data_IF_450990926392
#
_entry.id   IF_450990926392
#
_cell.length_a   1.000
_cell.length_b   1.000
_cell.length_c   1.000
_cell.angle_alpha   90.00
_cell.angle_beta   90.00
_cell.angle_gamma   90.00
#
_symmetry.space_group_name_H-M   'P 1'
#
loop_
_entity.id
_entity.type
_entity.pdbx_description
1 polymer ?
#
# COMPACT_ATOMS: atom_id res chain seq x y z
N UNK A 1 31.99 -40.48 33.83
CA UNK A 1 31.10 -39.59 34.17
C UNK A 1 30.83 -38.76 32.53
N UNK A 2 30.34 -38.96 32.14
CA UNK A 2 29.12 -38.44 31.04
C UNK A 2 28.40 -37.45 31.34
N UNK A 3 28.46 -36.10 31.31
CA UNK A 3 27.64 -35.18 30.85
C UNK A 3 27.15 -34.38 29.61
N UNK A 4 26.52 -35.20 29.21
CA UNK A 4 25.87 -34.08 27.63
C UNK A 4 25.12 -33.18 28.19
N UNK A 5 25.28 -31.70 28.27
CA UNK A 5 24.41 -31.24 27.99
C UNK A 5 23.48 -31.01 26.32
N UNK A 6 22.38 -30.93 26.22
CA UNK A 6 21.52 -30.33 25.43
C UNK A 6 21.52 -29.03 25.03
N UNK A 7 21.63 -28.27 24.44
CA UNK A 7 20.99 -27.13 24.28
C UNK A 7 20.29 -27.05 23.18
N UNK A 8 19.07 -26.51 24.40
CA UNK A 8 17.72 -27.01 23.23
C UNK A 8 17.87 -25.97 22.16
N UNK A 9 17.01 -26.44 20.73
CA UNK A 9 16.92 -25.21 19.85
C UNK A 9 15.85 -24.16 19.68
N UNK A 10 15.87 -23.12 19.95
CA UNK A 10 15.17 -22.01 20.32
C UNK A 10 14.90 -20.75 18.89
N UNK A 11 15.32 -21.20 17.76
CA UNK A 11 15.26 -20.58 16.64
C UNK A 11 14.57 -20.71 15.38
N UNK A 12 13.13 -21.68 15.87
CA UNK A 12 12.00 -22.26 14.53
C UNK A 12 10.61 -21.67 15.46
N UNK A 13 10.83 -21.18 16.19
CA UNK A 13 9.14 -20.23 16.58
C UNK A 13 8.90 -19.10 16.12
N UNK A 14 10.01 -17.90 16.00
CA UNK A 14 9.65 -16.61 15.67
C UNK A 14 9.21 -16.04 14.94
N UNK A 15 9.62 -16.76 13.24
CA UNK A 15 9.37 -16.44 11.96
C UNK A 15 8.24 -17.07 11.76
N UNK A 16 7.78 -17.87 11.97
CA UNK A 16 6.39 -18.69 11.59
C UNK A 16 5.06 -17.70 11.80
N UNK A 17 5.30 -17.04 12.46
CA UNK A 17 3.33 -16.29 12.63
C UNK A 17 3.45 -14.95 11.99
N UNK A 18 4.56 -14.29 11.82
CA UNK A 18 4.76 -13.13 10.74
C UNK A 18 4.34 -13.52 9.56
N UNK A 19 4.34 -14.52 8.91
CA UNK A 19 4.25 -15.31 8.09
C UNK A 19 2.79 -15.40 7.91
N UNK A 20 1.94 -15.86 8.94
CA UNK A 20 0.48 -15.69 8.64
C UNK A 20 -0.21 -14.53 8.34
N UNK A 21 0.10 -13.24 9.51
CA UNK A 21 -0.42 -12.23 9.01
C UNK A 21 0.33 -11.51 7.01
N UNK A 22 1.15 -11.92 6.83
CA UNK A 22 1.78 -11.17 5.40
C UNK A 22 1.16 -12.26 3.80
N UNK A 23 1.27 -13.59 4.25
CA UNK A 23 0.00 -14.11 3.81
C UNK A 23 -1.35 -13.83 4.01
N UNK A 24 -2.03 -13.24 4.45
CA UNK A 24 -3.53 -12.86 5.00
C UNK A 24 -3.16 -11.68 4.31
N UNK A 25 -2.23 -10.72 4.49
CA UNK A 25 -2.17 -9.79 3.58
C UNK A 25 -2.36 -9.85 2.09
N UNK A 26 -1.37 -10.81 1.46
CA UNK A 26 -1.13 -10.93 0.15
C UNK A 26 -2.21 -11.07 -0.22
N UNK A 27 -3.13 -12.34 0.06
CA UNK A 27 -4.46 -12.86 -0.29
C UNK A 27 -5.38 -11.40 -0.33
N UNK A 28 -5.35 -10.73 0.67
CA UNK A 28 -6.79 -9.42 0.71
C UNK A 28 -5.62 -8.46 -0.27
N UNK A 29 -4.47 -8.21 -0.96
CA UNK A 29 -4.32 -7.50 -1.87
C UNK A 29 -4.80 -7.93 -3.00
N UNK A 30 -4.50 -9.33 -3.29
CA UNK A 30 -4.95 -10.14 -4.43
C UNK A 30 -7.00 -9.98 -4.65
N UNK A 31 -7.33 -9.91 -3.99
CA UNK A 31 -9.12 -9.41 -4.23
C UNK A 31 -9.09 -8.67 -4.02
N UNK A 32 -8.40 -7.29 -4.09
CA UNK A 32 -8.75 -6.10 -4.09
C UNK A 32 -8.23 -5.83 -5.93
N UNK A 33 -7.05 -6.65 -6.02
CA UNK A 33 -6.77 -6.80 -7.29
C UNK A 33 -7.56 -6.94 -8.29
N UNK A 34 -8.57 -7.97 -8.11
CA UNK A 34 -9.55 -8.84 -8.93
C UNK A 34 -10.92 -7.83 -8.99
N UNK A 35 -10.95 -6.83 -7.90
CA UNK A 35 -11.86 -6.13 -7.63
C UNK A 35 -11.98 -4.98 -8.38
N UNK A 36 -10.87 -4.42 -9.78
CA UNK A 36 -10.28 -3.68 -10.33
C UNK A 36 -10.04 -2.48 -9.60
N UNK A 37 -9.60 -2.53 -8.16
CA UNK A 37 -9.51 -1.26 -7.47
C UNK A 37 -8.08 -1.22 -8.30
N UNK A 38 -7.61 0.34 -8.39
CA UNK A 38 -6.45 0.92 -8.43
C UNK A 38 -5.43 0.31 -7.83
N UNK A 39 -4.66 0.50 -8.68
CA UNK A 39 -2.62 -0.33 -8.35
C UNK A 39 -2.45 0.79 -7.28
N UNK A 40 -2.54 1.89 -7.22
CA UNK A 40 -2.36 3.05 -5.91
C UNK A 40 -3.09 3.11 -5.22
N UNK A 41 -4.09 2.74 -5.07
CA UNK A 41 -5.20 2.03 -3.92
C UNK A 41 -4.55 0.79 -2.79
N UNK A 42 -3.80 -0.09 -3.92
CA UNK A 42 -3.55 -1.36 -3.73
C UNK A 42 -2.25 -1.08 -2.53
N UNK A 43 -1.57 -0.30 -3.57
CA UNK A 43 0.16 0.24 -2.88
C UNK A 43 -0.40 0.82 -1.52
N UNK A 44 -1.23 1.94 -1.59
CA UNK A 44 -1.05 2.60 -0.19
C UNK A 44 -1.97 1.87 1.01
N UNK A 45 -3.11 0.84 0.92
CA UNK A 45 -3.41 -0.18 1.83
C UNK A 45 -2.11 -1.48 2.03
N UNK A 46 -1.78 -1.49 0.59
CA UNK A 46 -0.34 -2.50 1.47
C UNK A 46 0.40 -2.07 2.65
N UNK A 47 1.45 -1.00 2.53
CA UNK A 47 2.14 0.54 2.87
C UNK A 47 1.48 0.81 4.14
N UNK A 48 0.15 0.92 4.56
CA UNK A 48 -0.98 1.18 5.89
C UNK A 48 -0.61 -0.09 6.54
N UNK A 49 -1.30 -1.14 6.09
CA UNK A 49 -1.66 -2.05 6.81
C UNK A 49 -0.12 -3.07 7.52
N UNK A 50 0.76 -3.19 6.47
CA UNK A 50 2.30 -3.37 6.86
C UNK A 50 2.80 -2.24 8.21
N UNK A 51 2.54 -1.24 8.36
CA UNK A 51 3.16 -0.07 9.18
C UNK A 51 2.41 -0.25 10.34
N UNK A 52 0.83 -0.78 10.44
CA UNK A 52 0.28 -1.24 11.95
C UNK A 52 0.88 -2.30 12.16
N UNK A 53 0.38 -3.61 11.36
CA UNK A 53 0.73 -4.76 12.33
C UNK A 53 2.47 -4.56 13.19
N UNK A 54 3.28 -3.99 11.97
CA UNK A 54 5.00 -3.75 12.27
C UNK A 54 4.46 -3.17 14.04
N UNK A 55 4.35 -1.79 13.43
CA UNK A 55 4.31 -1.08 14.88
C UNK A 55 3.43 -2.10 16.18
N UNK A 56 2.29 -2.96 15.43
CA UNK A 56 1.71 -3.56 17.05
C UNK A 56 2.71 -4.45 17.55
N UNK A 57 3.90 -5.17 17.01
CA UNK A 57 4.89 -6.06 17.48
C UNK A 57 4.09 -7.50 18.02
N UNK A 58 2.70 -7.32 17.22
CA UNK A 58 2.15 -8.92 17.35
C UNK A 58 2.44 -9.89 16.22
N UNK A 59 2.49 -10.75 16.50
CA UNK A 59 2.35 -11.78 15.58
C UNK A 59 1.64 -12.79 15.04
N UNK A 60 0.46 -12.44 15.97
CA UNK A 60 -1.15 -13.54 15.40
C UNK A 60 -1.88 -12.30 14.97
N UNK A 61 -2.43 -12.93 13.81
CA UNK A 61 -4.02 -12.23 13.40
C UNK A 61 -5.43 -11.74 14.14
N UNK A 62 -5.25 -13.02 14.87
CA UNK A 62 -6.37 -12.41 16.00
C UNK A 62 -6.17 -11.56 16.93
N UNK A 63 -5.28 -11.02 17.32
CA UNK A 63 -4.71 -10.05 18.29
C UNK A 63 -4.30 -9.01 17.88
N UNK A 64 -4.05 -8.73 16.60
CA UNK A 64 -4.13 -7.11 16.06
C UNK A 64 -5.44 -6.03 15.80
N UNK A 65 -5.84 -7.14 15.41
CA UNK A 65 -7.87 -6.18 15.52
C UNK A 65 -8.25 -5.96 16.74
N UNK A 66 -7.84 -5.08 17.75
CA UNK A 66 -7.81 -4.97 19.05
C UNK A 66 -8.04 -3.25 18.95
N UNK A 67 -8.98 -2.60 19.80
CA UNK A 67 -9.28 -1.30 20.36
C UNK A 67 -7.81 -0.60 20.80
N UNK A 68 -7.43 -1.51 21.51
CA UNK A 68 -6.17 -0.89 22.16
C UNK A 68 -4.88 -0.12 21.12
N UNK A 69 -4.65 -1.50 20.13
CA UNK A 69 -3.63 -1.76 18.82
C UNK A 69 -4.23 -0.38 18.48
N UNK A 70 -5.01 -0.61 17.88
CA UNK A 70 -5.89 0.79 16.93
C UNK A 70 -5.56 2.23 17.43
N UNK A 71 -5.55 1.98 18.93
CA UNK A 71 -5.58 3.66 19.40
C UNK A 71 -3.60 3.92 19.45
N UNK A 72 -3.03 2.65 20.04
CA UNK A 72 -1.94 2.66 19.96
C UNK A 72 -1.40 3.62 18.88
N UNK A 73 -1.30 3.00 17.60
CA UNK A 73 -0.94 2.93 16.52
C UNK A 73 -1.81 4.12 15.95
N UNK A 74 -2.56 4.75 15.83
CA UNK A 74 -3.16 6.34 15.47
C UNK A 74 -2.82 7.38 16.37
N UNK A 75 -2.65 6.87 17.35
CA UNK A 75 -1.80 7.79 18.64
C UNK A 75 0.01 8.24 18.05
N UNK A 76 0.12 7.00 17.76
CA UNK A 76 1.51 7.10 17.35
C UNK A 76 1.91 7.92 15.53
N UNK A 77 0.92 7.79 14.95
CA UNK A 77 0.91 8.45 13.51
C UNK A 77 0.18 9.89 13.94
N UNK A 78 -0.24 10.49 14.74
CA UNK A 78 -0.73 12.04 15.43
C UNK A 78 0.71 12.29 15.57
N UNK A 79 1.19 11.98 16.92
CA UNK A 79 2.24 12.46 17.31
C UNK A 79 3.35 12.57 16.50
N UNK A 80 3.68 11.82 15.14
CA UNK A 80 4.76 11.91 14.31
C UNK A 80 4.22 13.16 13.14
N UNK A 81 2.78 14.28 13.60
CA UNK A 81 2.79 15.19 12.78
C UNK A 81 1.95 14.45 11.58
N UNK A 82 1.41 13.61 10.59
CA UNK A 82 0.55 13.00 10.29
C UNK A 82 -0.72 14.14 9.97
N UNK A 83 -0.60 14.65 8.86
CA UNK A 83 -2.44 14.81 8.13
C UNK A 83 -3.16 14.22 8.60
N UNK A 84 -4.42 14.47 8.78
CA UNK A 84 -5.72 13.51 9.68
C UNK A 84 -6.25 12.75 8.23
N UNK A 85 -6.16 13.32 7.48
CA UNK A 85 -6.31 12.91 5.90
C UNK A 85 -5.77 11.45 5.90
N UNK A 86 -4.56 11.71 5.57
CA UNK A 86 -3.39 10.09 6.00
C UNK A 86 -3.86 9.30 7.27
N UNK A 87 -4.29 10.04 8.30
CA UNK A 87 -4.61 8.93 9.35
C UNK A 87 -5.92 8.59 9.31
N UNK A 88 -7.12 9.29 8.79
CA UNK A 88 -8.14 8.33 7.86
C UNK A 88 -8.10 7.38 7.08
N UNK A 89 -7.04 7.75 5.81
CA UNK A 89 -6.67 6.34 4.98
C UNK A 89 -6.10 5.35 5.57
N UNK A 90 -5.37 5.55 6.55
CA UNK A 90 -4.47 4.28 7.53
C UNK A 90 -5.40 4.04 8.24
N UNK A 91 -6.19 4.06 8.78
CA UNK A 91 -7.83 3.59 9.38
C UNK A 91 -8.73 2.83 8.71
N UNK A 92 -8.56 3.51 7.90
CA UNK A 92 -9.71 3.15 6.88
C UNK A 92 -9.13 1.72 5.86
N UNK A 93 -7.90 1.61 5.48
CA UNK A 93 -6.95 0.37 4.92
C UNK A 93 -7.23 -0.62 6.23
N UNK A 94 -6.90 -0.28 7.71
CA UNK A 94 -6.67 -1.30 8.42
C UNK A 94 -8.44 -2.22 8.78
N UNK A 95 -9.31 -1.14 8.97
CA UNK A 95 -10.72 -1.71 8.81
C UNK A 95 -11.39 -2.59 7.68
N UNK A 96 -10.99 -2.14 7.00
CA UNK A 96 -11.23 -3.09 5.58
C UNK A 96 -10.16 -4.33 5.29
N UNK A 97 -9.15 -4.46 5.89
CA UNK A 97 -8.44 -5.91 6.20
C UNK A 97 -9.42 -6.23 7.10
N UNK A 98 -9.42 -6.29 8.38
CA UNK A 98 -10.11 -6.74 9.46
C UNK A 98 -11.47 -7.29 9.40
N UNK A 99 -12.55 -6.44 8.50
CA UNK A 99 -13.44 -7.22 7.92
C UNK A 99 -13.44 -8.23 6.56
N UNK A 100 -12.41 -7.83 5.52
CA UNK A 100 -12.01 -9.10 4.59
C UNK A 100 -11.44 -10.38 5.74
N UNK A 101 -10.71 -10.42 6.41
CA UNK A 101 -9.96 -11.19 7.38
C UNK A 101 -11.45 -12.07 8.12
N UNK A 102 -12.51 -11.03 8.95
CA UNK A 102 -13.37 -11.77 9.47
C UNK A 102 -13.89 -12.85 8.24
N UNK A 103 -14.51 -11.87 7.08
CA UNK A 103 -15.15 -12.58 6.50
C UNK A 103 -14.78 -13.90 5.90
N UNK A 104 -13.39 -14.04 5.39
CA UNK A 104 -12.71 -15.02 5.11
C UNK A 104 -12.13 -16.73 6.12
N UNK A 105 -13.15 -16.01 7.55
CA UNK A 105 -12.89 -16.93 8.73
C UNK A 105 -11.50 -17.19 9.33
N UNK A 106 -10.53 -16.12 9.10
CA UNK A 106 -9.39 -16.30 9.59
C UNK A 106 -9.39 -15.58 11.16
N UNK A 107 -10.65 -14.99 11.14
CA UNK A 107 -10.21 -14.57 13.04
C UNK A 107 -11.91 -14.58 13.35
N UNK A 108 -11.37 -14.75 14.50
CA UNK A 108 -13.07 -15.00 15.63
C UNK A 108 -13.09 -13.78 15.98
N UNK A 109 -12.84 -12.56 16.28
CA UNK A 109 -12.83 -11.67 16.94
C UNK A 109 -13.92 -10.62 15.99
N UNK A 110 -14.98 -10.18 17.07
CA UNK A 110 -15.68 -9.13 16.49
C UNK A 110 -14.98 -7.95 16.02
N UNK A 111 -14.92 -7.52 14.94
CA UNK A 111 -14.07 -6.08 14.04
C UNK A 111 -15.33 -5.46 14.00
N UNK A 112 -16.48 -5.70 13.87
CA UNK A 112 -17.80 -4.56 13.66
C UNK A 112 -17.42 -3.07 13.87
N UNK A 113 -16.96 -3.21 15.40
CA UNK A 113 -16.87 -2.10 16.20
C UNK A 113 -16.26 -0.91 15.33
N UNK A 114 -15.09 -1.01 13.88
CA UNK A 114 -14.23 -0.64 13.48
C UNK A 114 -15.01 0.43 13.05
N UNK A 115 -15.84 0.19 12.08
CA UNK A 115 -16.82 0.89 11.11
C UNK A 115 -17.69 1.87 11.42
N UNK A 116 -17.96 1.49 12.43
CA UNK A 116 -18.66 2.59 13.51
C UNK A 116 -18.20 3.85 14.09
N UNK A 117 -17.05 3.26 14.83
CA UNK A 117 -15.91 3.97 15.48
C UNK A 117 -15.30 5.36 14.62
N UNK A 118 -15.53 6.47 15.44
CA UNK A 118 -14.81 7.60 14.84
C UNK A 118 -13.18 7.49 15.14
N UNK A 119 -12.33 8.65 14.90
CA UNK A 119 -11.01 8.87 15.17
C UNK A 119 -10.97 9.18 16.50
N UNK A 120 -11.61 10.68 16.64
CA UNK A 120 -12.17 10.96 17.58
C UNK A 120 -12.39 10.12 18.97
N UNK A 121 -13.24 9.50 18.96
CA UNK A 121 -13.96 7.94 19.65
C UNK A 121 -13.02 7.08 20.31
N UNK A 122 -11.89 6.56 19.61
CA UNK A 122 -10.50 5.66 19.61
C UNK A 122 -10.00 6.59 20.11
N UNK A 123 -9.33 7.36 20.54
CA UNK A 123 -8.55 7.98 20.73
C UNK A 123 -8.70 8.45 22.18
N UNK A 124 -9.77 8.75 22.32
CA UNK A 124 -10.56 9.41 23.78
C UNK A 124 -10.80 7.95 24.57
N UNK A 125 -11.41 7.03 24.36
CA UNK A 125 -11.59 5.73 24.92
C UNK A 125 -10.42 5.25 25.89
N UNK A 126 -10.75 5.97 27.16
CA UNK A 126 -10.03 4.89 28.08
C UNK A 126 -10.31 3.84 28.55
N UNK A 127 -9.83 2.45 28.48
CA UNK A 127 -10.33 1.17 28.56
C UNK A 127 -10.88 0.85 29.45
N UNK A 128 -12.12 0.34 29.68
CA UNK A 128 -12.52 -1.17 30.33
C UNK A 128 -14.03 -1.57 29.36
N UNK A 129 -13.63 -2.70 28.93
CA UNK A 129 -14.50 -3.64 28.71
C UNK A 129 -14.72 -5.11 29.16
N UNK A 130 -15.44 -5.54 30.31
CA UNK A 130 -15.74 -6.76 30.62
C UNK A 130 -17.15 -6.64 30.45
N UNK A 131 -17.31 -7.91 30.10
CA UNK A 131 -19.01 -8.25 29.62
C UNK A 131 -20.14 -8.30 30.55
N UNK A 132 -20.96 -8.13 31.38
CA UNK A 132 -21.92 -8.14 31.99
C UNK A 132 -23.23 -7.08 31.32
N UNK A 133 -24.43 -7.64 30.94
CA UNK A 133 -25.28 -7.63 31.24
C UNK A 133 -26.30 -8.34 32.10
N UNK A 134 -27.75 -7.44 32.56
CA UNK A 134 -27.73 -6.73 32.14
C UNK A 134 -28.79 -6.02 33.77
N UNK A 135 -29.59 -4.65 33.53
CA UNK A 135 -30.28 -3.94 34.25
C UNK A 135 -31.01 -2.77 33.45
N UNK A 136 -32.21 -2.51 33.60
CA UNK A 136 -33.40 -1.70 32.59
C UNK A 136 -32.72 -0.37 33.80
N UNK A 137 -32.36 0.60 32.40
CA UNK A 137 -33.66 1.87 32.74
C UNK A 137 -33.35 2.88 31.75
N UNK A 138 -34.35 3.51 31.40
CA UNK A 138 -34.39 4.64 30.34
C UNK A 138 -35.41 5.86 31.57
N UNK A 139 -35.50 7.45 31.15
CA UNK A 139 -34.62 8.05 30.68
C UNK A 139 -33.92 8.99 31.25
N UNK A 140 -33.32 9.78 30.71
CA UNK A 140 -33.91 11.58 30.37
C UNK A 140 -32.52 12.14 29.20
N UNK A 141 -33.75 12.68 28.44
CA UNK A 141 -32.71 13.58 27.29
C UNK A 141 -32.43 14.83 27.94
N UNK A 142 -31.05 15.60 27.26
CA UNK A 142 -31.10 17.03 26.91
C UNK A 142 -30.57 16.89 25.24
N UNK A 143 -30.67 17.73 24.80
CA UNK A 143 -31.13 18.06 23.81
C UNK A 143 -29.92 19.66 23.57
N UNK A 144 -28.47 19.48 22.53
CA UNK A 144 -28.08 20.85 21.71
C UNK A 144 -27.89 19.93 20.46
N UNK A 145 -28.45 21.11 19.65
CA UNK A 145 -28.45 21.40 18.41
C UNK A 145 -26.92 21.41 17.57
N UNK A 146 -27.29 21.05 16.34
CA UNK A 146 -26.48 21.61 14.67
C UNK A 146 -25.29 22.12 14.64
N UNK A 147 -24.44 21.07 14.09
CA UNK A 147 -24.01 21.41 12.96
C UNK A 147 -23.68 20.15 11.79
N UNK A 148 -24.24 20.41 10.56
CA UNK A 148 -24.41 19.36 9.55
C UNK A 148 -22.93 19.71 8.83
N UNK A 149 -22.03 19.36 8.73
CA UNK A 149 -21.14 19.04 7.90
C UNK A 149 -21.56 18.21 6.99
N UNK A 150 -22.13 18.25 5.69
CA UNK A 150 -22.34 17.49 4.61
C UNK A 150 -20.76 16.54 4.34
N UNK A 151 -20.67 15.27 4.77
CA UNK A 151 -19.97 14.69 4.44
C UNK A 151 -19.97 13.73 3.31
N UNK A 152 -19.28 14.09 2.06
CA UNK A 152 -19.72 13.67 0.91
C UNK A 152 -18.40 12.02 1.37
N UNK A 153 -19.57 11.48 0.81
CA UNK A 153 -18.63 9.84 1.01
C UNK A 153 -18.47 9.26 -0.67
N UNK A 154 -17.11 9.08 -0.17
CA UNK A 154 -16.35 9.06 -1.61
C UNK A 154 -16.78 7.92 -2.04
N UNK A 155 -17.22 7.79 -3.08
CA UNK A 155 -18.02 6.74 -4.21
C UNK A 155 -17.58 5.35 -3.95
N UNK A 156 -15.99 4.96 -3.58
CA UNK A 156 -16.03 3.40 -3.42
C UNK A 156 -16.01 2.82 -2.43
N UNK A 157 -16.59 3.63 -0.96
CA UNK A 157 -16.97 3.05 -0.01
C UNK A 157 -18.25 2.04 -0.09
N UNK A 158 -18.98 2.76 -1.10
CA UNK A 158 -20.64 1.71 -1.24
C UNK A 158 -20.26 0.53 -2.65
N UNK A 159 -19.25 0.60 -3.34
CA UNK A 159 -19.25 -0.58 -4.62
C UNK A 159 -18.46 -1.97 -3.69
N UNK A 160 -17.71 -1.27 -2.49
CA UNK A 160 -17.07 -2.85 -2.11
C UNK A 160 -18.51 -3.69 -0.69
N UNK A 161 -19.24 -3.23 -0.45
CA UNK A 161 -20.05 -3.94 0.51
C UNK A 161 -21.56 -4.24 -0.32
N UNK A 162 -21.81 -3.95 -1.60
CA UNK A 162 -22.89 -3.94 -1.64
C UNK A 162 -22.73 -5.10 -3.37
N UNK A 163 -21.67 -5.26 -3.26
CA UNK A 163 -21.67 -6.30 -4.69
C UNK A 163 -21.63 -8.10 -4.00
N UNK A 164 -21.43 -8.51 -2.93
CA UNK A 164 -21.76 -9.28 -2.79
C UNK A 164 -23.12 -10.44 -1.83
N UNK A 165 -23.98 -9.37 -2.22
CA UNK A 165 -25.87 -9.78 -1.73
C UNK A 165 -26.39 -10.39 -3.10
N UNK A 166 -25.43 -10.98 -3.83
CA UNK A 166 -25.98 -10.95 -5.34
C UNK A 166 -25.46 -12.05 -5.87
N UNK A 167 -24.59 -13.16 -5.18
CA UNK A 167 -23.67 -13.85 -5.42
C UNK A 167 -23.27 -15.44 -4.46
N UNK A 168 -24.52 -15.67 -4.04
CA UNK A 168 -24.84 -16.71 -3.78
C UNK A 168 -26.26 -17.76 -4.33
N UNK A 169 -25.90 -18.38 -5.54
CA UNK A 169 -26.74 -19.00 -6.54
C UNK A 169 -26.13 -19.82 -7.34
N UNK A 170 -25.55 -20.80 -6.79
CA UNK A 170 -25.64 -22.35 -8.29
C UNK A 170 -24.64 -23.58 -7.24
N UNK A 171 -25.53 -24.21 -6.41
CA UNK A 171 -25.48 -25.62 -6.47
C UNK A 171 -26.86 -26.23 -6.03
N UNK A 172 -27.36 -26.98 -6.75
CA UNK A 172 -28.65 -27.53 -6.45
C UNK A 172 -28.24 -28.49 -5.37
N UNK A 173 -28.75 -28.80 -4.72
CA UNK A 173 -29.19 -30.25 -4.14
C UNK A 173 -30.68 -30.40 -3.17
N UNK A 174 -31.75 -31.04 -2.62
CA UNK A 174 -33.05 -30.95 -3.10
C UNK A 174 -34.10 -30.56 -1.66
N UNK A 175 -35.23 -30.40 -2.79
CA UNK A 175 -36.47 -30.30 -1.68
C UNK A 175 -36.89 -30.49 -0.35
N UNK A 176 -37.26 -29.55 0.54
CA UNK A 176 -38.06 -29.54 1.72
C UNK A 176 -38.84 -28.59 1.53
N UNK A 177 -40.41 -29.00 0.88
CA UNK A 177 -41.76 -27.80 1.34
C UNK A 177 -41.54 -27.37 2.58
N UNK A 178 -41.95 -26.26 2.98
CA UNK A 178 -42.26 -25.67 3.86
C UNK A 178 -43.18 -24.34 3.03
N UNK A 179 -44.25 -24.59 2.99
CA UNK A 179 -45.11 -23.61 2.91
C UNK A 179 -45.16 -22.34 4.11
N UNK A 180 -44.75 -21.11 4.05
CA UNK A 180 -45.30 -20.41 4.80
C UNK A 180 -45.65 -19.04 4.13
N UNK A 181 -47.03 -18.51 4.02
CA UNK A 181 -47.48 -17.54 3.87
C UNK A 181 -47.02 -16.19 4.27
N UNK A 182 -46.51 -15.06 3.42
CA UNK A 182 -46.83 -14.32 3.88
C UNK A 182 -46.75 -12.73 2.83
N UNK A 183 -47.83 -13.14 1.67
CA UNK A 183 -48.11 -11.87 0.95
C UNK A 183 -48.52 -10.46 1.96
N UNK A 184 -47.98 -9.42 3.12
CA UNK A 184 -48.82 -8.16 2.88
C UNK A 184 -47.36 -7.37 3.36
N UNK A 185 -47.73 -5.57 3.26
CA UNK A 185 -46.61 -4.77 3.61
C UNK A 185 -45.45 -4.51 3.42
N UNK A 186 -46.29 -3.51 1.80
CA UNK A 186 -45.29 -2.43 1.64
C UNK A 186 -46.29 -1.56 0.46
N UNK A 187 -47.84 -1.10 0.85
CA UNK A 187 -48.27 -0.26 0.22
C UNK A 187 -49.13 0.46 0.76
N UNK A 188 -48.92 1.45 1.28
CA UNK A 188 -48.95 3.24 1.72
C UNK A 188 -48.16 4.13 2.05
N UNK A 189 -47.40 4.32 1.57
CA UNK A 189 -46.83 5.81 1.76
C UNK A 189 -46.96 6.65 0.16
N UNK A 190 -46.99 7.78 0.03
CA UNK A 190 -47.45 8.41 -1.16
C UNK A 190 -48.91 8.39 -1.94
N UNK A 191 -49.94 9.04 -1.19
CA UNK A 191 -50.84 9.41 -2.07
C UNK A 191 -50.97 10.88 -1.26
N UNK A 192 -50.16 12.07 -2.02
CA UNK A 192 -50.53 12.91 -1.81
C UNK A 192 -51.49 13.83 -2.92
N UNK A 193 -52.80 13.67 -2.00
CA UNK A 193 -54.25 14.55 -3.07
C UNK A 193 -53.69 15.97 -2.98
N UNK A 194 -53.33 16.43 -3.83
CA UNK A 194 -53.08 17.45 -4.87
C UNK A 194 -54.55 18.14 -4.91
N UNK A 195 -55.74 18.41 -4.12
CA UNK A 195 -56.84 19.53 -4.97
C UNK A 195 -56.50 20.78 -4.49
N UNK A 196 -56.01 21.20 -5.43
CA UNK A 196 -56.29 22.79 -5.91
C UNK A 196 -55.51 23.29 -7.43
N UNK A 197 -56.41 22.69 -8.24
CA UNK A 197 -55.97 23.49 -9.82
C UNK A 197 -57.25 24.85 -9.84
N UNK A 198 -56.86 26.31 -9.31
CA UNK A 198 -57.35 26.93 -9.41
C UNK A 198 -57.00 27.51 -10.96
N UNK A 199 -57.89 27.14 -12.04
CA UNK A 199 -57.66 27.94 -13.39
C UNK A 199 -57.49 29.25 -12.88
N UNK A 200 -56.14 29.46 -13.25
CA UNK A 200 -55.53 30.72 -13.77
C UNK A 200 -55.96 30.79 -15.61
N UNK A 201 -56.64 30.98 -15.54
CA UNK A 201 -57.21 31.51 -17.19
C UNK A 201 -56.22 32.93 -17.73
N UNK A 202 -55.59 33.09 -17.96
CA UNK A 202 -55.40 33.80 -19.26
C UNK A 202 -55.60 34.96 -18.99
N UNK A 203 -55.08 36.00 -18.97
CA UNK A 203 -54.45 36.98 -18.59
C UNK A 203 -53.83 38.13 -18.91
N UNK A 204 -52.37 37.23 -19.61
CA UNK A 204 -51.07 37.76 -19.72
C UNK A 204 -50.81 38.22 -21.36
N UNK A 205 -50.44 38.91 -21.90
CA UNK A 205 -50.42 39.76 -23.21
C UNK A 205 -49.87 38.22 -24.08
N UNK A 206 -50.46 37.08 -25.08
CA UNK A 206 -49.80 36.42 -25.74
C UNK A 206 -49.21 37.33 -26.86
N UNK A 207 -49.08 38.34 -26.87
CA UNK A 207 -47.82 38.97 -28.02
C UNK A 207 -46.30 39.13 -27.25
N UNK A 208 -46.55 39.08 -26.08
CA UNK A 208 -45.07 39.00 -25.37
C UNK A 208 -44.46 37.74 -25.01
N UNK A 209 -45.19 36.82 -24.53
CA UNK A 209 -44.85 35.84 -24.19
C UNK A 209 -43.89 35.40 -24.65
N UNK A 210 -44.14 34.61 -26.61
CA UNK A 210 -43.09 34.21 -27.15
C UNK A 210 -41.94 34.93 -27.64
N UNK A 211 -41.69 36.26 -26.98
CA UNK A 211 -40.63 36.98 -27.00
C UNK A 211 -39.43 36.65 -25.74
N UNK A 212 -40.67 36.70 -24.45
CA UNK A 212 -39.72 36.83 -23.52
C UNK A 212 -39.47 35.14 -23.49
N UNK A 213 -40.00 33.99 -23.75
CA UNK A 213 -39.76 32.45 -23.50
C UNK A 213 -38.09 32.67 -25.03
N UNK A 214 -38.57 33.42 -26.09
CA UNK A 214 -37.22 33.09 -26.62
C UNK A 214 -36.25 34.13 -26.52
N UNK A 215 -36.24 34.96 -25.37
CA UNK A 215 -34.79 36.22 -24.74
C UNK A 215 -34.77 35.05 -23.91
N UNK A 216 -34.84 34.38 -23.29
CA UNK A 216 -34.49 33.78 -21.81
C UNK A 216 -33.96 32.20 -22.38
N UNK A 217 -34.33 31.66 -23.38
CA UNK A 217 -33.63 30.64 -24.26
C UNK A 217 -32.50 31.28 -24.82
N UNK A 218 -32.10 32.73 -25.61
CA UNK A 218 -30.75 33.05 -25.55
C UNK A 218 -30.37 33.55 -24.50
N UNK A 219 -30.49 33.87 -23.64
CA UNK A 219 -29.81 33.75 -22.23
C UNK A 219 -29.14 32.73 -21.69
N UNK A 220 -30.02 31.94 -21.79
CA UNK A 220 -29.41 30.21 -21.41
C UNK A 220 -28.11 29.87 -22.35
N UNK A 221 -28.25 29.81 -23.48
CA UNK A 221 -27.32 29.28 -24.40
C UNK A 221 -26.25 30.21 -24.74
N UNK A 222 -26.17 31.42 -24.27
CA UNK A 222 -25.39 32.42 -23.92
C UNK A 222 -24.04 32.15 -22.77
N UNK A 223 -24.79 31.81 -21.28
CA UNK A 223 -24.59 31.57 -20.10
C UNK A 223 -24.06 29.82 -20.53
N UNK A 224 -25.06 29.10 -21.15
CA UNK A 224 -24.03 27.86 -21.30
C UNK A 224 -22.64 27.91 -22.26
N UNK A 225 -22.88 29.02 -22.80
CA UNK A 225 -20.90 29.47 -23.76
C UNK A 225 -20.36 29.96 -22.85
N UNK A 226 -20.65 30.33 -21.97
CA UNK A 226 -19.66 31.43 -21.04
C UNK A 226 -19.00 29.72 -20.08
N UNK A 227 -20.08 29.22 -20.08
CA UNK A 227 -19.71 28.43 -18.58
C UNK A 227 -18.52 27.22 -19.47
N UNK A 228 -18.78 26.73 -20.37
CA UNK A 228 -18.25 26.12 -21.36
C UNK A 228 -16.98 26.43 -21.74
N UNK A 229 -17.17 27.49 -22.30
CA UNK A 229 -15.66 28.38 -22.64
C UNK A 229 -14.58 28.45 -21.48
N UNK A 230 -15.17 29.07 -20.35
CA UNK A 230 -14.50 29.13 -19.21
C UNK A 230 -13.57 27.44 -18.45
N UNK A 231 -14.62 26.31 -18.68
CA UNK A 231 -14.14 25.02 -18.43
C UNK A 231 -13.75 24.28 -19.49
N UNK A 232 -13.51 24.51 -20.61
CA UNK A 232 -12.83 23.86 -22.03
C UNK A 232 -11.81 23.91 -22.59
N UNK A 233 -11.57 25.93 -22.33
CA UNK A 233 -10.15 26.86 -22.86
C UNK A 233 -9.98 27.69 -22.01
N UNK A 234 -10.53 28.20 -20.96
CA UNK A 234 -9.45 28.94 -19.73
C UNK A 234 -9.16 28.00 -19.03
N UNK A 235 -7.79 27.60 -18.44
CA UNK A 235 -7.37 26.97 -17.28
C UNK A 235 -7.54 26.04 -16.75
N UNK A 236 -7.39 24.95 -17.24
CA UNK A 236 -6.59 23.55 -17.31
C UNK A 236 -4.88 23.71 -17.40
N UNK A 237 -4.82 24.27 -16.64
CA UNK A 237 -3.04 24.24 -16.30
C UNK A 237 -2.80 22.81 -16.33
N UNK A 238 -2.28 22.05 -17.49
CA UNK A 238 -1.62 20.46 -17.60
C UNK A 238 -0.79 20.67 -16.81
N UNK A 239 -0.87 20.10 -15.31
CA UNK A 239 -0.27 19.12 -14.42
C UNK A 239 0.06 18.29 -15.37
N UNK A 240 1.42 18.63 -15.20
CA UNK A 240 1.98 17.00 -16.22
C UNK A 240 2.07 16.05 -14.70
N UNK A 241 1.40 14.86 -14.84
CA UNK A 241 1.16 13.82 -14.14
C UNK A 241 2.48 12.99 -13.63
N UNK A 242 3.74 13.66 -14.19
CA UNK A 242 5.04 13.26 -13.90
C UNK A 242 6.45 14.49 -13.77
N UNK A 243 7.16 14.05 -13.02
CA UNK A 243 8.01 15.23 -13.04
C UNK A 243 8.89 14.88 -14.06
N UNK A 244 9.29 15.99 -14.18
CA UNK A 244 10.09 16.31 -15.65
C UNK A 244 11.47 15.85 -15.75
N UNK A 245 11.67 15.64 -14.55
CA UNK A 245 13.19 14.74 -14.60
C UNK A 245 13.14 12.90 -13.94
N UNK A 246 13.35 12.30 -14.92
CA UNK A 246 13.41 11.08 -14.00
C UNK A 246 13.97 10.58 -12.79
N UNK A 247 13.16 10.07 -12.06
CA UNK A 247 14.39 9.52 -10.81
C UNK A 247 14.32 8.08 -11.52
N UNK A 248 15.51 8.12 -11.40
CA UNK A 248 16.74 6.37 -11.58
C UNK A 248 16.17 5.51 -10.57
N UNK A 249 16.41 4.75 -9.99
CA UNK A 249 16.73 3.49 -9.16
C UNK A 249 18.13 3.39 -8.94
N UNK A 250 18.79 3.64 -7.59
CA UNK A 250 20.10 3.71 -7.65
C UNK A 250 20.31 2.17 -7.22
N UNK A 251 21.62 2.28 -8.78
CA UNK A 251 22.27 1.23 -9.31
C UNK A 251 23.33 0.44 -8.22
N UNK A 252 23.13 0.02 -7.50
CA UNK A 252 24.06 -0.68 -6.15
C UNK A 252 24.01 -1.88 -6.09
N UNK A 253 24.75 -2.39 -5.42
CA UNK A 253 24.87 -4.03 -4.93
C UNK A 253 25.20 -4.05 -3.60
N UNK A 254 24.69 -4.43 -2.63
CA UNK A 254 25.37 -5.16 -1.34
C UNK A 254 25.49 -5.90 -1.17
N UNK A 255 27.52 -6.31 -0.42
CA UNK A 255 28.42 -6.88 -0.67
C UNK A 255 28.18 -7.41 1.10
N UNK A 256 28.12 -8.50 1.52
CA UNK A 256 28.56 -8.63 2.86
C UNK A 256 29.90 -10.08 3.18
N UNK A 257 30.24 -9.71 4.20
CA UNK A 257 31.33 -11.01 4.65
C UNK A 257 31.87 -10.86 5.59
N UNK A 258 33.22 -11.79 6.08
CA UNK A 258 32.94 -11.59 7.27
C UNK A 258 34.40 -11.86 7.21
N UNK A 259 35.35 -10.76 8.03
CA UNK A 259 37.02 -10.63 7.50
C UNK A 259 38.10 -11.90 8.99
N UNK A 260 38.53 -12.63 8.43
CA UNK A 260 39.37 -13.28 9.39
C UNK A 260 40.53 -13.13 9.08
N UNK A 261 41.47 -13.66 10.01
CA UNK A 261 43.13 -14.34 10.05
C UNK A 261 42.97 -15.09 9.88
N UNK A 262 44.06 -15.90 9.10
CA UNK A 262 44.86 -16.81 8.80
C UNK A 262 44.70 -18.21 10.06
N UNK A 263 44.55 -17.99 11.26
CA UNK A 263 43.75 -18.05 12.32
C UNK A 263 42.58 -18.43 13.00
N UNK A 264 41.80 -17.98 12.06
CA UNK A 264 40.24 -17.61 11.91
C UNK A 264 39.94 -16.82 12.99
N UNK A 265 40.79 -15.65 13.62
CA UNK A 265 40.21 -14.55 14.47
C UNK A 265 39.74 -13.37 13.58
N UNK A 266 38.84 -12.97 13.79
CA UNK A 266 37.85 -11.48 13.31
C UNK A 266 38.83 -10.48 13.62
N UNK A 267 38.71 -9.81 12.11
CA UNK A 267 39.73 -8.42 12.06
C UNK A 267 38.37 -7.80 12.29
N UNK A 268 39.14 -6.89 13.25
CA UNK A 268 37.99 -5.48 13.48
C UNK A 268 38.51 -4.40 13.09
N UNK A 269 39.76 -4.20 12.09
CA UNK A 269 40.52 -2.62 12.00
C UNK A 269 39.81 -2.65 10.67
N UNK A 270 39.76 -1.31 10.31
CA UNK A 270 39.35 -0.48 8.90
C UNK A 270 40.64 -1.42 7.88
N UNK A 271 40.20 -1.89 6.74
CA UNK A 271 41.08 -2.30 5.88
C UNK A 271 40.59 -2.69 4.16
N UNK A 272 41.64 -1.98 3.79
CA UNK A 272 41.12 -1.27 2.53
C UNK A 272 40.60 -2.61 1.71
N UNK A 273 39.74 -2.46 0.08
CA UNK A 273 39.23 -3.38 -0.02
C UNK A 273 39.22 -2.61 -1.60
N UNK A 274 38.92 -3.38 -2.71
CA UNK A 274 38.81 -3.47 -3.94
C UNK A 274 38.05 -4.36 -4.42
N UNK A 275 36.77 -3.94 -4.74
CA UNK A 275 35.88 -4.79 -6.01
C UNK A 275 35.45 -4.91 -7.49
N UNK A 276 35.64 -6.07 -8.12
CA UNK A 276 35.58 -5.96 -9.67
C UNK A 276 34.65 -7.20 -9.79
N UNK A 277 33.49 -6.32 -10.65
CA UNK A 277 32.49 -7.39 -11.69
C UNK A 277 33.15 -7.77 -12.77
N UNK A 278 33.02 -9.17 -13.16
CA UNK A 278 33.30 -9.87 -14.54
C UNK A 278 32.50 -10.74 -15.33
N UNK A 279 32.69 -10.64 -16.57
CA UNK A 279 31.78 -11.26 -17.36
C UNK A 279 32.02 -12.99 -17.20
N UNK A 280 33.73 -13.26 -16.66
CA UNK A 280 34.17 -15.08 -16.91
C UNK A 280 34.21 -14.84 -15.59
N UNK A 281 34.16 -16.43 -15.01
CA UNK A 281 34.16 -17.19 -14.05
C UNK A 281 36.10 -16.92 -13.48
N UNK A 282 36.77 -16.81 -14.42
CA UNK A 282 38.10 -16.54 -14.25
C UNK A 282 38.88 -16.68 -15.39
N UNK A 283 39.96 -15.90 -15.19
CA UNK A 283 40.77 -14.88 -16.29
C UNK A 283 40.11 -13.56 -16.93
N UNK A 284 40.25 -13.40 -18.07
CA UNK A 284 39.94 -12.72 -18.85
C UNK A 284 41.15 -11.32 -19.08
N UNK A 285 40.47 -10.13 -19.34
CA UNK A 285 41.20 -8.80 -20.05
C UNK A 285 40.56 -8.27 -19.18
N UNK A 286 41.32 -7.25 -18.16
CA UNK A 286 40.96 -5.57 -17.14
C UNK A 286 40.82 -4.94 -18.11
N UNK A 287 41.23 -4.50 -19.25
CA UNK A 287 41.19 -3.15 -19.42
C UNK A 287 41.11 -2.21 -18.77
N UNK A 288 39.94 -1.50 -19.00
CA UNK A 288 39.31 0.04 -18.53
C UNK A 288 38.39 -0.41 -17.46
N UNK A 289 37.76 -1.66 -17.00
CA UNK A 289 37.03 -2.01 -16.00
C UNK A 289 35.47 -0.96 -16.65
N UNK A 290 34.68 -1.02 -18.00
CA UNK A 290 34.00 0.08 -18.50
C UNK A 290 33.08 -0.77 -19.09
N UNK A 291 32.87 -2.11 -19.55
CA UNK A 291 32.43 -2.96 -20.06
C UNK A 291 32.65 -3.31 -21.33
N UNK A 292 33.84 -2.52 -22.13
CA UNK A 292 34.64 -2.97 -23.06
C UNK A 292 35.08 -4.47 -23.23
N UNK A 293 35.59 -4.52 -22.49
CA UNK A 293 36.49 -5.92 -22.65
C UNK A 293 35.93 -7.03 -21.22
N UNK A 294 36.15 -8.13 -20.59
CA UNK A 294 35.75 -8.58 -19.94
C UNK A 294 35.55 -8.55 -18.58
N UNK A 295 36.20 -7.28 -18.35
CA UNK A 295 35.81 -6.61 -17.06
C UNK A 295 34.76 -5.69 -16.89
N UNK A 296 33.59 -5.37 -16.40
CA UNK A 296 32.79 -4.84 -16.46
C UNK A 296 32.29 -3.85 -15.82
N UNK A 297 33.03 -3.72 -14.37
CA UNK A 297 32.69 -2.56 -13.33
C UNK A 297 33.90 -2.69 -12.32
N UNK A 298 34.88 -1.65 -11.85
CA UNK A 298 35.60 -1.68 -10.90
C UNK A 298 35.55 -0.45 -10.04
N UNK A 299 35.47 -0.61 -8.35
CA UNK A 299 35.54 0.08 -7.22
C UNK A 299 37.24 0.72 -7.18
N UNK A 300 37.44 2.18 -6.70
CA UNK A 300 38.55 2.55 -6.33
C UNK A 300 38.61 1.82 -5.37
N UNK A 301 39.73 1.81 -4.46
CA UNK A 301 40.28 1.16 -2.91
C UNK A 301 39.63 1.97 -2.21
N UNK A 302 38.48 1.40 -1.41
CA UNK A 302 37.56 1.79 -0.30
C UNK A 302 38.24 1.18 1.29
N UNK A 303 38.27 1.71 2.32
CA UNK A 303 38.19 1.35 3.30
C UNK A 303 37.14 0.96 4.21
N UNK A 304 37.02 0.01 4.72
CA UNK A 304 36.11 -0.77 5.44
C UNK A 304 36.43 -1.26 6.33
N UNK A 305 35.47 -1.07 7.21
CA UNK A 305 36.34 -1.20 8.65
C UNK A 305 34.57 -2.05 9.47
N UNK A 306 34.99 -3.47 9.63
CA UNK A 306 34.37 -4.26 10.18
C UNK A 306 34.05 -4.57 11.49
N UNK A 307 32.61 -4.77 12.00
CA UNK A 307 32.18 -5.06 13.36
C UNK A 307 33.04 -6.03 14.01
N UNK A 308 33.01 -6.27 16.25
CA UNK A 308 33.83 -6.79 16.47
C UNK A 308 34.12 -8.12 16.15
N UNK A 309 32.91 -8.86 15.63
CA UNK A 309 33.21 -10.40 14.81
C UNK A 309 33.56 -10.27 13.43
N UNK A 310 34.34 -9.10 12.91
CA UNK A 310 34.46 -9.57 11.45
C UNK A 310 34.09 -9.15 10.75
N UNK A 311 32.46 -8.59 10.75
CA UNK A 311 31.27 -8.90 9.79
C UNK A 311 31.22 -6.99 9.47
N UNK A 312 30.98 -7.02 8.06
CA UNK A 312 31.15 -5.59 7.41
C UNK A 312 29.82 -6.00 6.19
N UNK A 313 29.40 -5.05 5.54
CA UNK A 313 28.36 -4.91 4.67
C UNK A 313 29.06 -3.47 4.36
N UNK A 314 28.91 -3.85 2.65
CA UNK A 314 29.28 -2.60 1.75
C UNK A 314 28.49 -2.26 0.51
N UNK A 315 28.33 -1.00 0.33
CA UNK A 315 27.44 -1.34 -0.79
C UNK A 315 28.18 -0.33 -2.51
N UNK A 316 28.42 -1.78 -2.64
CA UNK A 316 29.30 -1.22 -4.23
C UNK A 316 28.44 -0.39 -4.62
N UNK A 317 29.21 0.48 -5.32
CA UNK A 317 28.50 1.58 -6.29
C UNK A 317 27.95 3.02 -5.48
N UNK A 318 27.77 2.86 -3.72
CA UNK A 318 27.69 3.74 -3.14
C UNK A 318 28.76 4.22 -2.47
N UNK A 319 29.19 3.04 -1.11
CA UNK A 319 29.82 3.39 0.11
C UNK A 319 31.24 2.68 -0.59
N UNK A 320 31.18 2.49 -2.13
CA UNK A 320 32.55 2.19 -2.58
C UNK A 320 32.06 2.39 -3.97
N UNK A 321 33.39 3.18 -4.53
CA UNK A 321 33.03 2.90 -5.81
C UNK A 321 32.14 4.28 -6.50
N UNK A 322 31.66 4.53 -7.71
CA UNK A 322 30.70 5.05 -8.62
C UNK A 322 29.45 4.51 -8.64
N UNK A 323 28.27 4.71 -9.22
CA UNK A 323 27.27 3.58 -9.21
C UNK A 323 27.82 2.92 -10.12
N UNK A 324 27.12 2.01 -10.52
CA UNK A 324 27.45 1.05 -11.75
C UNK A 324 26.37 1.25 -12.85
N UNK A 325 27.18 1.41 -14.08
CA UNK A 325 26.16 1.19 -15.00
C UNK A 325 25.13 0.48 -15.52
N UNK A 326 24.17 0.88 -16.26
CA UNK A 326 23.16 -0.22 -16.69
C UNK A 326 23.31 -1.33 -17.36
N UNK A 327 24.17 -1.22 -18.52
CA UNK A 327 25.04 -1.98 -19.42
C UNK A 327 25.53 -3.21 -18.57
N UNK A 328 26.17 -3.08 -18.06
CA UNK A 328 26.56 -4.58 -17.04
C UNK A 328 26.18 -5.13 -16.25
N UNK A 329 24.67 -4.77 -16.10
CA UNK A 329 23.35 -5.81 -16.35
C UNK A 329 22.89 -6.17 -17.32
N UNK A 330 22.38 -5.22 -18.13
CA UNK A 330 21.28 -5.86 -19.16
C UNK A 330 21.95 -6.24 -20.56
N UNK A 331 23.20 -6.20 -20.11
CA UNK A 331 24.14 -6.99 -21.77
C UNK A 331 24.54 -8.40 -21.37
N UNK A 332 25.39 -8.24 -19.96
CA UNK A 332 25.85 -9.81 -19.19
C UNK A 332 24.84 -10.51 -18.77
N UNK A 333 24.76 -11.91 -19.17
CA UNK A 333 23.57 -13.23 -18.61
C UNK A 333 24.07 -13.80 -17.39
N UNK A 334 25.43 -13.57 -17.09
CA UNK A 334 25.87 -14.21 -15.58
C UNK A 334 27.43 -13.11 -15.56
N UNK A 335 27.41 -12.78 -14.20
CA UNK A 335 28.44 -11.94 -12.99
C UNK A 335 28.95 -12.43 -12.54
N UNK A 336 30.11 -12.35 -11.91
CA UNK A 336 30.82 -13.03 -11.22
C UNK A 336 31.90 -11.90 -10.46
N UNK A 337 31.34 -11.14 -9.00
CA UNK A 337 32.28 -10.67 -8.14
C UNK A 337 33.56 -10.87 -7.70
N UNK A 338 34.65 -10.38 -8.05
CA UNK A 338 36.08 -10.42 -7.61
C UNK A 338 36.08 -9.31 -6.40
N UNK A 339 36.86 -10.12 -5.27
CA UNK A 339 37.27 -9.38 -4.30
C UNK A 339 38.36 -9.24 -3.77
N UNK A 340 39.47 -7.68 -3.91
CA UNK A 340 40.62 -8.15 -3.16
C UNK A 340 40.73 -7.58 -1.79
N UNK A 341 41.28 -8.03 -0.66
CA UNK A 341 41.63 -6.82 0.88
C UNK A 341 43.15 -7.40 0.69
N UNK A 342 43.05 -5.65 0.81
CA UNK A 342 44.85 -4.75 1.08
C UNK A 342 45.54 -5.17 -0.52
N UNK A 343 46.11 -6.16 -0.29
CA UNK A 343 46.67 -7.12 -1.97
C UNK A 343 46.26 -7.76 -2.00
N UNK A 344 45.45 -8.99 -1.68
CA UNK A 344 44.83 -10.35 -1.47
C UNK A 344 43.84 -10.85 -2.61
N UNK A 345 43.90 -10.78 -3.93
CA UNK A 345 42.80 -11.43 -4.99
C UNK A 345 41.83 -12.95 -4.07
N UNK A 346 40.68 -12.74 -3.87
CA UNK A 346 40.39 -13.93 -3.76
C UNK A 346 39.67 -14.47 -4.56
N UNK A 347 40.02 -16.04 -4.56
CA UNK A 347 39.31 -16.95 -5.54
C UNK A 347 39.32 -17.97 -4.94
N UNK A 348 37.93 -18.65 -5.44
CA UNK A 348 36.93 -18.02 -6.84
C UNK A 348 36.17 -17.19 -6.96
N UNK A 349 35.88 -16.35 -7.75
CA UNK A 349 34.78 -15.10 -8.33
C UNK A 349 33.27 -16.23 -7.40
N UNK A 350 32.92 -14.79 -6.85
CA UNK A 350 31.71 -15.34 -6.23
C UNK A 350 30.82 -14.83 -7.52
N UNK A 351 30.06 -16.04 -7.76
CA UNK A 351 28.58 -15.71 -8.66
C UNK A 351 27.55 -14.57 -8.50
N UNK A 352 27.44 -13.78 -9.10
CA UNK A 352 26.51 -12.36 -8.95
C UNK A 352 25.20 -12.78 -9.56
N UNK A 353 24.32 -13.56 -8.75
CA UNK A 353 23.08 -14.12 -9.38
C UNK A 353 21.66 -13.18 -9.29
N UNK A 354 21.60 -12.44 -10.41
CA UNK A 354 20.75 -10.96 -10.76
C UNK A 354 19.05 -11.53 -11.53
N UNK A 355 18.10 -11.21 -11.07
CA UNK A 355 16.96 -11.88 -11.75
C UNK A 355 17.10 -10.77 -13.18
N UNK A 356 17.43 -11.15 -14.30
CA UNK A 356 17.34 -10.03 -15.25
C UNK A 356 16.11 -9.24 -15.55
N UNK A 357 15.02 -9.74 -14.82
CA UNK A 357 13.37 -9.01 -14.91
C UNK A 357 13.37 -8.03 -14.23
N UNK A 358 14.50 -7.51 -13.05
CA UNK A 358 14.28 -6.46 -12.13
C UNK A 358 14.53 -5.28 -12.43
N UNK A 359 15.79 -5.31 -14.02
CA UNK A 359 16.54 -4.24 -14.01
C UNK A 359 15.97 -3.16 -15.06
N UNK A 360 15.27 -3.58 -15.52
CA UNK A 360 14.15 -3.04 -16.99
C UNK A 360 12.83 -2.26 -16.20
N UNK A 361 12.95 -1.60 -14.68
CA UNK A 361 11.88 -0.77 -14.35
C UNK A 361 12.10 0.23 -14.85
N UNK A 362 13.20 0.97 -15.40
CA UNK A 362 13.04 2.42 -15.64
C UNK A 362 12.88 2.57 -17.18
N UNK A 363 12.54 1.22 -17.62
CA UNK A 363 11.43 1.43 -19.26
C UNK A 363 10.31 1.17 -19.42
N UNK A 364 9.55 1.98 -20.31
CA UNK A 364 8.07 1.90 -20.44
C UNK A 364 8.56 1.35 -21.80
N UNK A 365 7.17 -0.14 -21.87
CA UNK A 365 7.91 -0.90 -22.81
C UNK A 365 8.82 -1.17 -23.67
N UNK A 366 10.04 -1.00 -23.07
CA UNK A 366 11.41 -1.20 -23.86
C UNK A 366 11.90 0.07 -23.92
N UNK A 367 11.03 1.34 -23.70
CA UNK A 367 12.11 2.52 -24.36
C UNK A 367 12.22 3.31 -23.19
N UNK A 368 13.54 3.84 -23.02
CA UNK A 368 13.91 4.50 -22.01
C UNK A 368 12.76 5.92 -21.85
N UNK A 369 12.35 6.66 -20.83
CA UNK A 369 11.91 7.87 -20.77
C UNK A 369 12.37 9.04 -21.17
N UNK A 370 12.98 9.59 -21.52
CA UNK A 370 13.69 10.09 -22.23
C UNK A 370 12.93 10.27 -23.67
N UNK A 371 12.91 8.67 -24.34
CA UNK A 371 12.76 8.69 -25.98
C UNK A 371 11.09 8.78 -26.07
N UNK A 372 9.95 8.99 -24.63
CA UNK A 372 8.98 8.94 -24.48
C UNK A 372 8.50 10.51 -24.69
N UNK A 373 9.21 11.36 -24.53
CA UNK A 373 8.57 12.72 -24.91
C UNK A 373 8.55 13.91 -25.55
#
# INVERSE_FOLDING_TARGET
MMTAHSSHNTIAHEDFSSAQIEAALFNYLEDLSNQNCSSATIRNYRSDIKQFYKHSQLKELNEIFSRSVLKKFLTYQKQKGLKDSSVTRKKASINQFALWAKQQGLISNDVSWMTEATIESILNSNHIHIPITPALNKPDFHKTENNQAKIEKSPAFLRIFNRNKTRTEALEIPIIEEKANNKNVISNFFTVKNKNKKNLSQAASNFILPYLNLGLIVLFFIGLGFLGYNQLVTETPTSLAYPSSPVSASRVLSFQGRLTDTAQNPISSATNMEFKIWSLLSGGTEGTCDGTNDCEYKTTTCSVTPDQDGIFNVGIGDDCGSEINEAVFTENSALWLEVIIASETLTPRQPIRTVPFAINSETIQGYPISASG
#
